data_IF_579601314392
#
_entry.id   IF_579601314392
#
_cell.length_a   1.000
_cell.length_b   1.000
_cell.length_c   1.000
_cell.angle_alpha   90.00
_cell.angle_beta   90.00
_cell.angle_gamma   90.00
#
_symmetry.space_group_name_H-M   'P 1'
#
loop_
_entity.id
_entity.type
_entity.pdbx_description
1 polymer ?
#
# COMPACT_ATOMS: atom_id res chain seq x y z
N UNK A 1 22.31 9.37 5.04
CA UNK A 1 21.61 9.86 4.93
C UNK A 1 20.32 9.13 4.46
N UNK A 2 20.53 7.90 4.07
CA UNK A 2 19.54 6.80 3.49
C UNK A 2 18.29 6.16 4.10
N UNK A 3 18.83 6.12 5.20
CA UNK A 3 18.18 5.04 6.65
C UNK A 3 16.65 5.64 6.76
N UNK A 4 17.06 7.01 7.12
CA UNK A 4 15.90 8.16 7.70
C UNK A 4 14.62 8.66 7.07
N UNK A 5 15.19 8.54 5.49
CA UNK A 5 14.73 8.88 4.51
C UNK A 5 13.78 7.69 3.79
N UNK A 6 14.09 7.15 4.07
CA UNK A 6 13.31 5.48 3.55
C UNK A 6 12.40 4.71 4.83
N UNK A 7 12.62 5.36 5.98
CA UNK A 7 11.50 5.35 7.47
C UNK A 7 10.63 6.28 6.97
N UNK A 8 11.28 7.72 7.10
CA UNK A 8 9.84 8.14 6.89
C UNK A 8 8.81 7.87 5.47
N UNK A 9 9.30 7.13 4.61
CA UNK A 9 8.85 7.58 3.15
C UNK A 9 7.62 6.05 3.52
N UNK A 10 8.36 5.37 3.94
CA UNK A 10 7.80 3.86 4.03
C UNK A 10 6.53 3.89 5.11
N UNK A 11 6.94 4.33 6.04
CA UNK A 11 6.36 4.56 7.58
C UNK A 11 5.20 5.81 7.51
N UNK A 12 6.28 6.74 7.81
CA UNK A 12 5.26 7.97 7.75
C UNK A 12 4.06 8.74 6.70
N UNK A 13 4.33 8.01 5.51
CA UNK A 13 3.51 8.93 4.42
C UNK A 13 2.24 7.87 4.61
N UNK A 14 2.11 6.68 4.54
CA UNK A 14 0.92 5.55 4.48
C UNK A 14 0.23 6.09 5.75
N UNK A 15 1.14 6.13 7.20
CA UNK A 15 0.06 7.01 8.23
C UNK A 15 -0.39 8.18 7.71
N UNK A 16 -0.10 8.86 7.34
CA UNK A 16 -0.50 10.08 6.91
C UNK A 16 -1.78 10.24 5.91
N UNK A 17 -1.59 9.34 4.77
CA UNK A 17 -2.56 9.03 4.13
C UNK A 17 -4.02 8.39 4.95
N UNK A 18 -3.37 7.56 5.44
CA UNK A 18 -4.87 6.68 6.25
C UNK A 18 -5.17 7.86 7.13
N UNK A 19 -4.89 8.61 7.96
CA UNK A 19 -5.31 9.52 8.83
C UNK A 19 -6.25 10.73 7.79
N UNK A 20 -5.19 11.29 6.88
CA UNK A 20 -6.25 12.27 6.36
C UNK A 20 -7.04 11.56 5.20
N UNK A 21 -7.13 10.21 4.86
CA UNK A 21 -8.28 9.40 4.32
C UNK A 21 -9.52 9.34 5.16
N UNK A 22 -8.77 8.40 6.43
CA UNK A 22 -10.39 8.29 7.26
C UNK A 22 -10.73 9.43 8.14
N UNK A 23 -10.48 10.72 8.18
CA UNK A 23 -11.06 11.58 8.91
C UNK A 23 -12.47 11.90 8.78
N UNK A 24 -12.90 11.99 7.04
CA UNK A 24 -14.20 12.29 6.76
C UNK A 24 -15.15 11.11 7.23
N UNK A 25 -14.78 10.34 7.28
CA UNK A 25 -15.41 9.16 7.79
C UNK A 25 -16.21 9.47 9.20
N UNK A 26 -17.54 8.30 9.78
CA UNK A 26 -18.43 8.16 11.12
C UNK A 26 -17.00 7.75 11.66
N UNK A 27 -17.03 7.68 12.97
CA UNK A 27 -16.32 6.75 14.07
C UNK A 27 -16.14 5.30 14.08
N UNK A 28 -17.59 4.94 13.64
CA UNK A 28 -18.09 3.33 13.53
C UNK A 28 -17.09 2.61 12.26
N UNK A 29 -16.73 3.63 11.08
CA UNK A 29 -16.45 3.39 9.79
C UNK A 29 -14.45 3.97 9.57
N UNK A 30 -14.42 4.61 10.57
CA UNK A 30 -13.04 4.71 10.40
C UNK A 30 -11.57 4.03 10.01
N UNK A 31 -12.03 2.94 11.35
CA UNK A 31 -11.14 1.87 11.14
C UNK A 31 -11.18 1.05 9.85
N UNK A 32 -12.48 0.89 9.01
CA UNK A 32 -12.73 0.41 7.73
C UNK A 32 -11.93 0.90 6.81
N UNK A 33 -12.39 2.69 6.94
CA UNK A 33 -11.21 3.12 5.69
C UNK A 33 -9.91 3.39 6.04
N UNK A 34 -9.82 3.59 7.23
CA UNK A 34 -8.02 3.89 7.53
C UNK A 34 -7.21 2.12 7.07
N UNK A 35 -7.81 0.90 7.26
CA UNK A 35 -7.78 0.08 6.45
C UNK A 35 -7.57 -0.25 5.11
N UNK A 36 -8.87 0.47 4.45
CA UNK A 36 -8.65 0.12 3.18
C UNK A 36 -7.56 1.21 2.65
N UNK A 37 -7.10 2.53 3.08
CA UNK A 37 -6.35 3.15 2.82
C UNK A 37 -4.33 3.18 2.94
N UNK A 38 -4.57 2.15 3.68
CA UNK A 38 -3.13 1.84 4.75
C UNK A 38 -2.49 0.91 3.52
N UNK A 39 -3.02 -0.12 3.38
CA UNK A 39 -2.46 -1.55 2.51
C UNK A 39 -1.97 -0.84 1.21
N UNK A 40 -2.97 -0.18 0.40
CA UNK A 40 -2.48 0.47 -1.12
C UNK A 40 -1.11 1.95 -0.51
N UNK A 41 -1.45 1.90 0.24
CA UNK A 41 -0.40 3.47 0.52
C UNK A 41 0.99 2.81 1.03
N UNK A 42 0.96 2.26 1.41
CA UNK A 42 2.12 1.04 2.00
C UNK A 42 2.71 0.36 0.67
N UNK A 43 2.10 -0.41 0.04
CA UNK A 43 2.58 -0.67 -1.87
C UNK A 43 3.31 0.30 -2.35
N UNK A 44 2.68 1.58 -2.35
CA UNK A 44 3.27 2.83 -3.11
C UNK A 44 4.14 2.95 -2.50
N UNK A 45 4.29 3.51 -1.38
CA UNK A 45 5.47 3.81 -0.34
C UNK A 45 6.80 2.90 -0.35
N UNK A 46 6.37 1.93 -0.10
CA UNK A 46 7.76 1.04 -0.74
C UNK A 46 8.08 1.05 -1.95
N UNK A 47 7.64 1.07 -3.00
CA UNK A 47 7.50 1.04 -4.42
C UNK A 47 8.27 2.29 -4.77
N UNK A 48 8.09 3.57 -4.22
CA UNK A 48 8.79 4.74 -4.16
C UNK A 48 9.76 4.66 -3.47
N UNK A 49 9.87 4.10 -2.31
CA UNK A 49 10.88 4.36 -1.23
C UNK A 49 12.44 3.47 -2.23
N UNK A 50 11.78 2.49 -2.61
CA UNK A 50 12.75 1.60 -3.66
C UNK A 50 13.54 2.21 -5.00
N UNK A 51 12.80 3.00 -5.74
CA UNK A 51 13.18 4.07 -6.68
C UNK A 51 13.81 5.06 -6.12
N UNK A 52 13.41 5.85 -5.32
CA UNK A 52 14.67 6.45 -4.61
C UNK A 52 15.96 5.99 -4.04
N UNK A 53 15.92 4.86 -3.29
CA UNK A 53 17.13 4.06 -2.97
C UNK A 53 17.90 3.93 -3.92
N UNK A 54 17.35 3.41 -5.23
CA UNK A 54 18.21 3.02 -6.81
C UNK A 54 18.92 4.71 -7.07
N UNK A 55 18.15 5.54 -7.13
CA UNK A 55 18.40 6.87 -7.65
C UNK A 55 17.79 6.86 -8.87
N UNK A 56 16.79 6.10 -9.25
CA UNK A 56 16.08 6.49 -10.56
C UNK A 56 14.96 7.49 -10.37
N UNK A 57 14.31 8.09 -9.76
CA UNK A 57 13.44 8.85 -9.37
C UNK A 57 14.03 10.43 -9.54
N UNK A 58 14.38 10.85 -11.05
CA UNK A 58 14.87 12.34 -10.91
C UNK A 58 13.88 13.73 -12.02
N UNK A 59 12.59 12.51 -12.14
CA UNK A 59 11.35 13.80 -12.64
C UNK A 59 10.52 13.30 -12.14
N UNK A 60 8.80 14.27 -12.16
CA UNK A 60 7.59 13.99 -11.51
C UNK A 60 6.91 12.63 -12.08
N UNK A 61 7.56 12.41 -13.19
CA UNK A 61 7.01 11.12 -14.60
C UNK A 61 7.64 9.98 -13.71
N UNK A 62 9.07 10.02 -13.67
CA UNK A 62 9.44 8.75 -12.52
C UNK A 62 8.49 8.21 -10.91
N UNK A 63 8.61 9.38 -10.67
CA UNK A 63 7.82 9.00 -9.08
C UNK A 63 6.43 8.65 -9.62
N UNK A 64 5.08 9.07 -10.61
CA UNK A 64 4.66 8.73 -10.88
C UNK A 64 4.22 7.39 -11.49
N UNK A 65 5.50 7.01 -12.46
CA UNK A 65 6.10 5.49 -12.53
C UNK A 65 5.82 4.72 -11.00
N UNK A 66 6.41 4.85 -10.56
CA UNK A 66 6.56 4.01 -8.78
C UNK A 66 5.42 3.64 -8.24
N UNK A 67 4.45 4.96 -8.11
CA UNK A 67 2.71 5.36 -8.00
C UNK A 67 2.32 4.22 -8.22
N UNK A 68 2.18 3.89 -9.74
CA UNK A 68 1.55 2.89 -10.56
C UNK A 68 2.37 1.93 -10.41
N UNK A 69 3.95 1.41 -10.45
CA UNK A 69 4.01 -0.23 -9.77
C UNK A 69 3.60 -0.33 -8.62
N UNK A 70 3.32 0.59 -7.85
CA UNK A 70 3.24 0.22 -6.02
C UNK A 70 1.88 -0.06 -6.29
N UNK A 71 1.15 0.55 -6.98
CA UNK A 71 -0.50 0.17 -7.24
C UNK A 71 -0.90 -1.08 -7.91
N UNK A 72 -0.04 -1.25 -8.88
CA UNK A 72 0.06 -2.56 -9.53
C UNK A 72 0.01 -4.14 -8.81
N UNK A 73 1.46 -3.67 -7.86
CA UNK A 73 1.85 -4.51 -7.12
C UNK A 73 0.50 -5.01 -5.77
N UNK A 74 0.20 -3.71 -5.21
CA UNK A 74 -0.94 -3.83 -4.32
C UNK A 74 -1.93 -4.96 -4.99
N UNK A 75 -2.70 -4.49 -6.17
CA UNK A 75 -3.61 -5.37 -6.83
C UNK A 75 -3.57 -6.71 -7.42
N UNK A 76 -2.21 -6.93 -7.54
CA UNK A 76 -1.46 -8.43 -8.03
C UNK A 76 -1.86 -9.51 -6.51
N UNK A 77 -1.04 -8.67 -5.59
CA UNK A 77 -1.32 -9.15 -4.12
C UNK A 77 -2.59 -9.64 -3.81
N UNK A 78 -3.63 -8.21 -3.94
CA UNK A 78 -4.96 -8.94 -3.36
C UNK A 78 -5.93 -9.80 -4.28
N UNK A 79 -5.13 -9.92 -5.48
CA UNK A 79 -5.42 -10.91 -6.52
C UNK A 79 -5.37 -12.53 -5.44
N UNK A 80 -3.72 -12.57 -5.49
CA UNK A 80 -2.78 -14.03 -5.07
C UNK A 80 -3.83 -14.49 -3.32
N UNK A 81 -4.30 -12.83 -2.92
CA UNK A 81 -5.04 -13.44 -1.34
C UNK A 81 -6.35 -13.39 -1.66
N UNK A 82 -7.03 -13.35 -2.92
CA UNK A 82 -8.33 -13.43 -3.12
C UNK A 82 -8.63 -15.09 -3.22
N UNK A 83 -7.09 -15.38 -4.07
CA UNK A 83 -7.31 -17.01 -4.64
C UNK A 83 -7.10 -18.17 -3.51
N UNK A 84 -6.06 -17.41 -2.69
CA UNK A 84 -6.09 -18.45 -1.05
C UNK A 84 -7.16 -18.13 -0.32
N UNK A 85 -8.15 -17.64 0.02
CA UNK A 85 -9.01 -17.32 0.17
C UNK A 85 -10.07 -18.68 -0.05
N UNK A 86 -9.94 -18.31 -1.50
CA UNK A 86 -11.14 -19.07 -1.87
C UNK A 86 -10.44 -20.44 -2.16
N UNK A 87 -9.42 -21.00 -2.17
CA UNK A 87 -9.16 -22.28 -1.56
C UNK A 87 -9.15 -22.98 -0.09
N UNK A 88 -9.53 -21.66 0.84
CA UNK A 88 -9.16 -22.23 1.91
C UNK A 88 -10.95 -22.64 1.94
N UNK A 89 -11.58 -21.64 1.81
CA UNK A 89 -12.88 -22.01 1.63
C UNK A 89 -13.74 -23.19 1.16
N UNK A 90 -12.69 -23.40 0.00
CA UNK A 90 -13.65 -25.05 -0.57
C UNK A 90 -13.12 -26.09 0.36
N UNK A 91 -11.77 -25.63 0.72
CA UNK A 91 -11.18 -27.29 1.54
C UNK A 91 -12.16 -27.50 2.73
N UNK A 92 -12.83 -26.36 3.64
CA UNK A 92 -13.46 -26.23 4.74
C UNK A 92 -14.43 -26.96 4.83
N UNK A 93 -15.38 -26.60 3.16
CA UNK A 93 -16.84 -27.05 2.49
C UNK A 93 -16.82 -28.73 2.44
N UNK A 94 -15.08 -28.89 2.15
CA UNK A 94 -15.03 -30.37 1.85
C UNK A 94 -14.85 -31.43 3.19
N UNK A 95 -14.92 -30.99 4.18
CA UNK A 95 -14.40 -31.83 5.37
C UNK A 95 -16.09 -31.70 6.24
#
# INVERSE_FOLDING_TARGET
MKTLQAVCIVVALPLLVVWLFAMPFPVEHRVYAAVVAFFPSTFVSISIASEVADGRISSLRDAYAAVVDGGNAFLLWTACMSVIFVCIGLMLIAL
#
